data_IF_636295262688
#
_entry.id   IF_636295262688
#
_cell.length_a   1.000
_cell.length_b   1.000
_cell.length_c   1.000
_cell.angle_alpha   90.00
_cell.angle_beta   90.00
_cell.angle_gamma   90.00
#
_symmetry.space_group_name_H-M   'P 1'
#
loop_
_entity.id
_entity.type
_entity.pdbx_description
1 polymer ?
#
# COMPACT_ATOMS: atom_id res chain seq x y z
N UNK A 1 -1.14 -9.70 11.48
CA UNK A 1 -1.30 -8.39 10.36
C UNK A 1 -0.77 -7.60 10.25
N UNK A 2 0.07 -7.40 10.62
CA UNK A 2 1.34 -6.06 10.68
C UNK A 2 2.19 -6.34 9.09
N UNK A 3 2.58 -7.46 8.69
CA UNK A 3 3.08 -8.18 6.97
C UNK A 3 1.87 -7.28 5.95
N UNK A 4 0.54 -7.61 6.36
CA UNK A 4 -0.66 -7.68 5.82
C UNK A 4 -0.89 -6.36 4.87
N UNK A 5 -0.66 -5.49 6.11
CA UNK A 5 -1.21 -4.61 5.84
C UNK A 5 -0.41 -3.46 5.05
N UNK A 6 1.25 -3.74 5.27
CA UNK A 6 2.06 -3.23 4.39
C UNK A 6 1.97 -3.76 2.72
N UNK A 7 2.01 -5.02 2.64
CA UNK A 7 1.49 -5.05 1.25
C UNK A 7 0.22 -4.99 0.47
N UNK A 8 -1.08 -4.64 1.50
CA UNK A 8 -2.41 -3.88 1.07
C UNK A 8 -2.24 -2.40 1.18
N UNK A 9 -1.10 -1.87 1.63
CA UNK A 9 -0.67 -0.11 1.19
C UNK A 9 -0.13 -0.29 -0.18
N UNK A 10 0.88 -0.80 -0.27
CA UNK A 10 1.92 -1.08 -1.61
C UNK A 10 1.14 -1.09 -2.76
N UNK A 11 0.34 -2.21 -2.64
CA UNK A 11 -1.09 -2.60 -3.79
C UNK A 11 -1.86 -1.42 -4.09
N UNK A 12 -2.44 -0.56 -2.64
CA UNK A 12 -3.11 0.76 -3.14
C UNK A 12 -2.58 1.78 -3.36
N UNK A 13 -1.23 2.15 -3.70
CA UNK A 13 -0.40 2.59 -4.34
C UNK A 13 -0.04 2.79 -5.36
N UNK A 14 -0.18 1.06 -5.81
CA UNK A 14 0.40 0.69 -7.39
C UNK A 14 1.71 0.32 -6.75
N UNK A 15 2.75 0.24 -6.04
CA UNK A 15 3.48 -0.01 -5.73
C UNK A 15 4.08 -1.43 -5.73
N UNK A 16 3.68 -2.20 -6.23
CA UNK A 16 3.67 -4.10 -6.67
C UNK A 16 4.86 -4.47 -6.47
N UNK A 17 5.86 -3.59 -7.55
CA UNK A 17 7.56 -4.22 -7.22
C UNK A 17 8.27 -4.51 -5.86
N UNK A 18 7.94 -3.45 -5.35
CA UNK A 18 8.42 -3.96 -3.97
C UNK A 18 7.70 -4.67 -3.17
N UNK A 19 6.67 -5.58 -3.68
CA UNK A 19 6.66 -6.83 -2.34
C UNK A 19 7.20 -8.00 -2.89
N UNK A 20 7.21 -8.67 -1.99
CA UNK A 20 7.73 -9.68 -2.37
C UNK A 20 7.11 -11.09 -1.96
N UNK A 21 7.17 -12.40 -2.56
CA UNK A 21 6.51 -13.14 -2.55
C UNK A 21 7.47 -14.18 -1.52
N UNK A 22 8.68 -14.14 -1.16
CA UNK A 22 9.43 -14.76 -0.29
C UNK A 22 10.62 -13.90 0.17
N UNK A 23 11.17 -14.47 1.35
CA UNK A 23 12.58 -14.10 2.16
C UNK A 23 13.79 -13.68 0.80
N UNK A 24 13.80 -14.93 -0.39
CA UNK A 24 14.80 -14.46 -1.01
C UNK A 24 14.78 -13.07 -2.21
N UNK A 25 13.15 -13.36 -2.37
CA UNK A 25 12.96 -11.66 -3.33
C UNK A 25 12.71 -10.57 -1.80
N UNK A 26 12.33 -10.44 -1.19
CA UNK A 26 12.67 -9.42 -0.02
C UNK A 26 14.66 -8.88 -0.25
N UNK A 27 14.95 -9.84 0.02
CA UNK A 27 16.41 -9.51 0.12
C UNK A 27 16.70 -8.97 -0.81
N UNK A 28 16.48 -9.67 -2.30
CA UNK A 28 16.98 -9.02 -3.46
C UNK A 28 16.05 -7.53 -4.17
N UNK A 29 15.21 -6.84 -3.85
CA UNK A 29 14.27 -5.68 -3.73
C UNK A 29 14.69 -5.03 -2.75
N UNK A 30 15.76 -5.32 -1.58
CA UNK A 30 16.34 -4.59 -0.30
C UNK A 30 17.46 -3.77 -1.20
N UNK A 31 17.79 -5.12 -1.25
CA UNK A 31 19.27 -4.69 -2.10
C UNK A 31 19.25 -4.16 -3.31
N UNK A 32 18.69 -3.99 -4.56
CA UNK A 32 17.98 -3.12 -5.22
C UNK A 32 18.01 -1.65 -4.84
N UNK A 33 16.80 -1.69 -3.63
CA UNK A 33 16.31 -0.42 -3.11
C UNK A 33 18.04 0.31 -2.43
N UNK A 34 19.04 -0.45 -1.80
CA UNK A 34 20.13 0.16 -1.54
C UNK A 34 20.79 0.63 -2.53
N UNK A 35 21.01 -0.43 -3.77
CA UNK A 35 22.36 0.15 -4.40
C UNK A 35 21.82 0.81 -6.12
N UNK A 36 20.49 0.84 -6.10
CA UNK A 36 20.10 1.66 -6.76
C UNK A 36 19.56 2.40 -6.92
N UNK A 37 20.06 4.26 -6.38
CA UNK A 37 19.67 5.43 -6.48
C UNK A 37 18.47 6.20 -7.75
N UNK A 38 18.47 5.75 -8.43
CA UNK A 38 17.49 5.91 -9.54
C UNK A 38 16.26 5.51 -9.11
N UNK A 39 15.97 4.07 -9.32
CA UNK A 39 15.26 3.21 -8.72
C UNK A 39 14.55 3.35 -7.50
N UNK A 40 15.68 3.60 -6.77
CA UNK A 40 14.89 4.02 -5.11
C UNK A 40 14.37 5.78 -5.14
N UNK A 41 15.09 6.27 -6.14
CA UNK A 41 13.88 7.45 -6.05
C UNK A 41 12.70 7.70 -7.12
N UNK A 42 12.90 7.22 -7.93
CA UNK A 42 11.25 6.24 -8.52
C UNK A 42 10.47 5.90 -7.57
N UNK A 43 10.85 5.15 -6.86
CA UNK A 43 9.54 4.90 -5.52
C UNK A 43 9.54 5.46 -4.80
N UNK A 44 10.35 6.42 -4.38
CA UNK A 44 10.04 7.50 -3.47
C UNK A 44 9.04 8.42 -3.90
N UNK A 45 9.10 8.73 -5.50
CA UNK A 45 8.54 9.95 -6.29
C UNK A 45 6.73 9.29 -6.28
N UNK A 46 7.25 8.20 -6.75
CA UNK A 46 5.71 7.50 -6.47
C UNK A 46 4.99 7.00 -5.55
N UNK A 47 5.71 6.94 -4.18
CA UNK A 47 5.27 6.84 -3.13
C UNK A 47 4.13 8.34 -2.52
N UNK A 48 5.61 9.39 -2.79
CA UNK A 48 4.42 10.37 -2.47
C UNK A 48 4.11 11.16 -3.40
N UNK A 49 3.48 10.94 -4.41
CA UNK A 49 2.59 11.01 -5.64
C UNK A 49 1.49 10.46 -5.35
N UNK A 50 1.48 9.17 -4.37
CA UNK A 50 0.15 8.52 -4.32
C UNK A 50 -0.36 8.51 -3.15
N UNK A 51 0.49 8.54 -2.11
CA UNK A 51 0.19 8.39 -0.86
C UNK A 51 -1.41 8.82 0.32
N UNK A 52 -1.69 10.11 -0.95
CA UNK A 52 -3.09 10.64 -0.75
C UNK A 52 -4.30 9.33 -0.62
N UNK A 53 -4.30 8.32 -1.71
CA UNK A 53 -4.95 7.21 -1.87
C UNK A 53 -4.78 5.96 -0.57
N UNK A 54 -4.28 6.18 0.12
CA UNK A 54 -3.91 5.87 1.61
C UNK A 54 -4.72 6.66 2.52
N UNK A 55 -4.31 8.04 2.45
CA UNK A 55 -5.07 8.67 3.88
C UNK A 55 -6.40 9.41 3.74
N UNK A 56 -6.72 9.55 2.02
CA UNK A 56 -8.09 9.87 1.72
C UNK A 56 -9.27 8.87 1.16
N UNK A 57 -8.93 7.69 1.48
CA UNK A 57 -9.74 6.60 1.05
C UNK A 57 -11.09 6.59 2.28
N UNK A 58 -11.61 7.38 1.22
CA UNK A 58 -13.49 7.11 2.00
C UNK A 58 -14.29 5.76 1.81
N UNK A 59 -13.92 5.02 1.13
CA UNK A 59 -14.38 3.82 0.73
C UNK A 59 -15.11 3.05 2.05
N UNK A 60 -13.95 3.09 3.18
CA UNK A 60 -14.37 2.05 4.12
C UNK A 60 -14.88 2.77 5.13
N UNK A 61 -15.05 4.45 4.95
CA UNK A 61 -15.94 4.93 5.97
C UNK A 61 -17.26 4.79 5.55
N UNK A 62 -17.25 5.69 3.87
CA UNK A 62 -19.21 4.83 3.40
C UNK A 62 -19.68 3.58 3.39
N UNK A 63 -18.62 2.53 3.39
CA UNK A 63 -19.11 1.18 3.21
C UNK A 63 -19.36 0.71 4.87
N UNK A 64 -18.88 1.33 6.20
CA UNK A 64 -19.14 1.24 7.49
C UNK A 64 -20.86 2.20 7.87
N UNK A 65 -21.06 3.10 6.93
CA UNK A 65 -22.10 4.08 7.32
C UNK A 65 -22.66 2.96 6.31
N UNK A 66 -22.81 2.88 5.55
CA UNK A 66 -24.13 2.14 4.83
C UNK A 66 -24.15 0.31 5.73
N UNK A 67 -23.25 0.08 5.86
CA UNK A 67 -23.19 -1.36 6.34
C UNK A 67 -23.95 -0.66 7.88
N UNK A 68 -24.36 0.51 8.60
CA UNK A 68 -24.55 0.60 10.00
C UNK A 68 -26.14 0.95 9.81
N UNK A 69 -26.84 1.96 8.50
CA UNK A 69 -27.86 2.29 8.25
C UNK A 69 -28.70 0.53 7.99
N UNK A 70 -28.06 -0.24 7.08
CA UNK A 70 -28.94 -1.70 7.30
C UNK A 70 -28.93 -2.61 8.04
N UNK A 71 -28.20 -2.26 9.35
CA UNK A 71 -28.51 -3.52 10.46
C UNK A 71 -29.17 -2.31 11.82
N UNK A 72 -29.05 -1.33 11.63
CA UNK A 72 -29.75 -0.40 12.39
C UNK A 72 -31.51 -0.46 12.08
N UNK A 73 -31.44 -0.24 11.05
CA UNK A 73 -32.65 0.01 10.70
C UNK A 73 -33.56 1.87 10.22
N UNK A 74 -32.07 2.40 10.07
CA UNK A 74 -32.93 4.05 9.34
C UNK A 74 -33.05 4.14 8.29
#
# INVERSE_FOLDING_TARGET
MRGRHADSFLKMIGLTETIAENEAEYVKIAVKLGLDPVWRKTISEQMSDRHHLIFDDQVCVAALEEFYQTVVGL
#
